data_IF_657346071262
#
_entry.id   IF_657346071262
#
_cell.length_a   1.000
_cell.length_b   1.000
_cell.length_c   1.000
_cell.angle_alpha   90.00
_cell.angle_beta   90.00
_cell.angle_gamma   90.00
#
_symmetry.space_group_name_H-M   'P 1'
#
loop_
_entity.id
_entity.type
_entity.pdbx_description
1 polymer ?
#
# COMPACT_ATOMS: atom_id res chain seq x y z
N UNK A 1 15.08 -48.59 -16.66
CA UNK A 1 16.10 -48.77 -16.26
C UNK A 1 16.52 -48.38 -14.83
N UNK A 2 15.92 -46.65 -14.84
CA UNK A 2 16.10 -46.24 -13.18
C UNK A 2 14.52 -46.84 -12.42
N UNK A 3 13.96 -46.58 -13.17
CA UNK A 3 12.42 -46.97 -12.17
C UNK A 3 12.36 -48.51 -11.71
N UNK A 4 12.68 -49.05 -12.87
CA UNK A 4 12.66 -50.80 -12.60
C UNK A 4 13.62 -51.35 -11.23
N UNK A 5 14.80 -50.16 -10.92
CA UNK A 5 15.64 -50.61 -10.01
C UNK A 5 15.70 -50.08 -8.67
N UNK A 6 14.72 -49.33 -8.72
CA UNK A 6 13.61 -48.51 -7.53
C UNK A 6 12.59 -49.08 -7.20
N UNK A 7 11.98 -49.97 -8.05
CA UNK A 7 11.05 -50.92 -7.95
C UNK A 7 11.65 -52.29 -6.86
N UNK A 8 12.52 -52.76 -7.61
CA UNK A 8 13.23 -53.77 -7.07
C UNK A 8 14.21 -53.50 -5.88
N UNK A 9 14.25 -52.47 -5.41
CA UNK A 9 14.99 -52.04 -4.33
C UNK A 9 14.01 -52.16 -3.41
N UNK A 10 12.76 -51.12 -3.37
CA UNK A 10 11.77 -51.40 -2.47
C UNK A 10 10.86 -52.19 -2.09
N UNK A 11 11.44 -53.61 -2.93
CA UNK A 11 10.34 -55.20 -2.68
C UNK A 11 11.20 -55.54 -1.30
N UNK A 12 10.55 -55.96 -0.11
CA UNK A 12 11.09 -56.72 0.37
C UNK A 12 11.77 -58.12 0.28
N UNK A 13 11.77 -58.91 0.82
CA UNK A 13 12.37 -60.63 0.84
C UNK A 13 11.25 -60.82 1.51
N UNK A 14 10.29 -61.95 0.52
CA UNK A 14 9.24 -62.67 0.89
C UNK A 14 9.71 -64.15 1.50
N UNK A 15 9.07 -64.63 2.55
CA UNK A 15 9.39 -65.85 2.65
C UNK A 15 9.48 -67.33 2.37
N UNK A 16 9.46 -67.35 1.29
CA UNK A 16 9.71 -68.11 0.13
C UNK A 16 10.68 -68.04 -0.84
N UNK A 17 11.95 -66.82 -0.58
CA UNK A 17 13.15 -66.83 -0.38
C UNK A 17 14.25 -67.93 0.34
N UNK A 18 15.01 -68.70 -0.34
CA UNK A 18 16.15 -69.36 0.56
C UNK A 18 17.07 -68.49 1.77
N UNK A 19 16.99 -67.64 1.19
CA UNK A 19 18.31 -67.04 2.04
C UNK A 19 17.37 -66.70 3.18
N UNK A 20 16.16 -65.82 2.76
CA UNK A 20 15.42 -65.18 4.23
C UNK A 20 14.98 -66.63 5.58
N UNK A 21 14.47 -67.79 4.66
CA UNK A 21 14.51 -69.31 5.44
C UNK A 21 16.08 -69.45 6.47
N UNK A 22 16.74 -68.95 5.98
CA UNK A 22 17.51 -69.76 6.33
C UNK A 22 18.72 -68.71 7.52
N UNK A 23 18.12 -67.77 7.28
CA UNK A 23 18.27 -66.44 8.21
C UNK A 23 17.24 -66.30 9.50
N UNK A 24 15.70 -66.90 9.37
CA UNK A 24 15.32 -67.36 10.12
C UNK A 24 15.58 -69.00 11.36
N UNK A 25 16.29 -69.66 10.60
CA UNK A 25 16.43 -71.14 10.88
C UNK A 25 17.97 -70.28 12.09
N UNK A 26 18.54 -69.16 11.45
CA UNK A 26 19.50 -69.14 12.70
C UNK A 26 18.76 -67.63 13.60
N UNK A 27 18.09 -67.63 13.85
CA UNK A 27 17.36 -67.19 15.03
C UNK A 27 17.34 -64.90 14.69
N UNK A 28 17.14 -64.81 13.51
CA UNK A 28 16.59 -63.99 12.99
C UNK A 28 15.11 -63.28 12.91
N UNK A 29 14.49 -62.44 13.72
CA UNK A 29 13.16 -61.96 13.28
C UNK A 29 12.71 -60.85 11.69
N UNK A 30 11.99 -60.82 11.34
CA UNK A 30 11.80 -59.75 10.49
C UNK A 30 11.53 -58.64 10.57
N UNK A 31 12.19 -57.46 10.37
CA UNK A 31 12.59 -56.14 10.76
C UNK A 31 12.84 -55.76 12.01
N UNK A 32 13.66 -56.59 12.54
CA UNK A 32 15.03 -56.77 13.86
C UNK A 32 15.75 -56.33 13.10
N UNK A 33 17.28 -55.83 13.90
CA UNK A 33 18.50 -55.34 13.25
C UNK A 33 19.42 -56.63 13.84
N UNK A 34 20.05 -57.14 12.97
CA UNK A 34 21.22 -57.91 13.45
C UNK A 34 22.08 -57.78 14.23
N UNK A 35 22.66 -58.53 15.33
CA UNK A 35 23.51 -58.06 16.35
C UNK A 35 22.77 -58.93 17.76
N UNK A 36 23.84 -58.70 18.87
CA UNK A 36 23.30 -60.11 20.35
C UNK A 36 22.62 -58.81 20.93
N UNK A 37 22.20 -57.70 20.89
CA UNK A 37 21.21 -56.97 21.22
C UNK A 37 20.07 -55.84 20.06
N UNK A 38 20.57 -56.67 18.88
CA UNK A 38 19.58 -56.37 17.98
C UNK A 38 20.02 -55.26 17.18
N UNK A 39 21.01 -54.36 17.41
CA UNK A 39 21.96 -53.19 17.07
C UNK A 39 21.99 -52.66 15.84
N UNK A 40 22.01 -53.46 14.75
CA UNK A 40 22.22 -53.59 13.64
C UNK A 40 21.14 -52.71 12.93
N UNK A 41 21.11 -51.89 11.70
CA UNK A 41 20.01 -51.22 11.03
C UNK A 41 19.21 -52.38 10.25
N UNK A 42 17.68 -52.43 10.39
CA UNK A 42 17.19 -52.88 9.80
C UNK A 42 17.02 -52.98 8.56
N UNK A 43 16.94 -51.49 8.39
CA UNK A 43 16.58 -50.89 6.61
C UNK A 43 17.88 -51.26 6.05
N UNK A 44 17.43 -51.00 4.39
CA UNK A 44 19.07 -51.42 3.68
C UNK A 44 19.59 -49.59 3.30
N UNK A 45 20.63 -49.86 3.31
CA UNK A 45 21.46 -48.45 2.85
C UNK A 45 20.41 -47.93 1.80
N UNK A 46 20.12 -46.62 1.40
CA UNK A 46 19.54 -45.96 0.38
C UNK A 46 20.91 -45.78 -0.41
N UNK A 47 20.48 -45.77 -1.89
CA UNK A 47 21.76 -45.90 -2.62
C UNK A 47 21.32 -43.97 -3.48
N UNK A 48 22.10 -43.33 -3.22
CA UNK A 48 22.17 -42.04 -4.32
C UNK A 48 22.90 -41.98 -5.44
N UNK A 49 22.28 -42.48 -6.54
CA UNK A 49 22.62 -42.62 -8.00
C UNK A 49 23.43 -41.85 -8.41
N UNK A 50 24.73 -41.00 -9.10
CA UNK A 50 24.53 -40.10 -9.66
C UNK A 50 24.84 -39.93 -11.43
N UNK A 51 23.68 -39.42 -11.68
CA UNK A 51 23.26 -39.24 -12.61
C UNK A 51 24.47 -38.24 -14.32
N UNK A 52 25.21 -38.94 -14.70
CA UNK A 52 26.34 -38.74 -15.76
C UNK A 52 27.40 -38.95 -15.12
N UNK A 53 28.50 -38.05 -16.00
CA UNK A 53 29.55 -37.83 -15.42
C UNK A 53 30.02 -36.91 -14.88
N UNK A 54 29.50 -35.83 -14.32
CA UNK A 54 29.56 -34.99 -13.78
C UNK A 54 30.39 -34.90 -12.65
N UNK A 55 31.62 -33.46 -11.59
CA UNK A 55 31.74 -33.81 -10.59
C UNK A 55 31.07 -34.01 -9.67
N UNK A 56 30.99 -34.62 -8.64
CA UNK A 56 30.59 -34.37 -7.12
C UNK A 56 30.23 -33.00 -6.60
N UNK A 57 29.37 -32.30 -6.14
CA UNK A 57 28.99 -30.95 -6.46
C UNK A 57 28.43 -29.81 -7.40
N UNK A 58 28.86 -30.01 -8.29
CA UNK A 58 28.68 -29.37 -9.13
C UNK A 58 27.41 -28.97 -9.39
N UNK A 59 26.18 -29.81 -9.45
CA UNK A 59 24.92 -29.63 -9.35
C UNK A 59 24.30 -28.53 -8.15
N UNK A 60 24.82 -28.89 -7.01
CA UNK A 60 24.61 -28.07 -5.66
C UNK A 60 25.03 -26.39 -6.13
N UNK A 61 26.31 -26.15 -6.55
CA UNK A 61 27.12 -24.79 -7.12
C UNK A 61 26.54 -24.26 -8.07
N UNK A 62 25.89 -25.01 -8.95
CA UNK A 62 24.87 -24.40 -10.08
C UNK A 62 23.43 -24.30 -9.29
N UNK A 63 22.35 -24.70 -8.81
CA UNK A 63 21.78 -24.10 -8.06
C UNK A 63 22.19 -22.80 -7.40
N UNK A 64 22.88 -22.94 -6.59
CA UNK A 64 23.32 -22.02 -5.41
C UNK A 64 23.33 -20.56 -6.53
N UNK A 65 24.03 -20.90 -7.71
CA UNK A 65 24.49 -19.78 -8.51
C UNK A 65 23.26 -18.94 -8.86
N UNK A 66 22.24 -20.27 -9.72
CA UNK A 66 20.85 -19.84 -10.33
C UNK A 66 19.97 -18.72 -9.39
N UNK A 67 19.77 -19.63 -7.79
CA UNK A 67 19.38 -19.08 -6.98
C UNK A 67 19.44 -17.25 -6.27
N UNK A 68 21.20 -17.42 -6.59
CA UNK A 68 21.47 -16.22 -6.27
C UNK A 68 21.31 -14.81 -7.76
N UNK A 69 21.41 -15.27 -8.65
CA UNK A 69 21.21 -14.63 -9.94
C UNK A 69 19.11 -14.86 -10.00
N UNK A 70 18.68 -15.48 -9.61
CA UNK A 70 17.25 -14.81 -9.60
C UNK A 70 16.98 -13.45 -8.25
N UNK A 71 17.52 -14.05 -6.64
CA UNK A 71 17.15 -12.99 -6.20
C UNK A 71 18.15 -11.79 -6.28
N UNK A 72 19.25 -11.59 -7.14
CA UNK A 72 19.55 -10.46 -7.64
C UNK A 72 18.50 -9.81 -8.56
N UNK A 73 18.05 -10.16 -9.61
CA UNK A 73 17.15 -9.93 -10.68
C UNK A 73 15.84 -9.32 -10.15
N UNK A 74 15.44 -9.94 -8.74
CA UNK A 74 14.09 -9.84 -8.50
C UNK A 74 14.57 -8.16 -7.03
N UNK A 75 15.77 -8.17 -6.51
CA UNK A 75 16.20 -7.02 -6.05
C UNK A 75 15.80 -5.66 -6.72
N UNK A 76 16.96 -6.03 -7.85
CA UNK A 76 16.85 -4.63 -9.43
C UNK A 76 15.89 -4.77 -9.69
N UNK A 77 14.73 -5.13 -9.68
CA UNK A 77 13.42 -5.61 -10.29
C UNK A 77 12.66 -4.21 -9.26
N UNK A 78 13.05 -4.74 -8.01
CA UNK A 78 12.42 -4.13 -6.94
C UNK A 78 12.76 -2.63 -6.76
N UNK A 79 14.10 -2.61 -6.56
CA UNK A 79 14.70 -1.09 -6.73
C UNK A 79 14.51 -0.33 -8.18
N UNK A 80 14.49 -0.76 -9.29
CA UNK A 80 13.64 -0.41 -10.53
C UNK A 80 12.18 0.49 -10.30
N UNK A 81 11.83 -0.28 -10.21
CA UNK A 81 10.03 -0.47 -9.81
C UNK A 81 10.00 1.12 -8.59
N UNK A 82 10.59 0.73 -7.05
CA UNK A 82 10.69 2.02 -6.59
C UNK A 82 11.09 3.14 -6.99
N UNK A 83 12.21 3.32 -7.81
CA UNK A 83 12.62 4.37 -8.08
C UNK A 83 11.69 5.37 -8.92
N UNK A 84 10.95 4.13 -10.16
CA UNK A 84 9.84 5.03 -11.05
C UNK A 84 8.91 5.16 -10.63
N UNK A 85 8.45 4.90 -9.02
CA UNK A 85 6.85 5.17 -8.38
C UNK A 85 7.46 6.85 -7.64
N UNK A 86 8.73 6.63 -7.19
CA UNK A 86 8.83 7.80 -6.21
C UNK A 86 9.13 8.94 -7.59
N UNK A 87 9.99 8.62 -8.69
CA UNK A 87 10.16 9.48 -10.28
C UNK A 87 8.19 10.27 -10.64
N UNK A 88 7.22 8.80 -10.15
CA UNK A 88 6.23 9.29 -10.60
C UNK A 88 5.59 10.15 -9.41
N UNK A 89 5.57 9.78 -8.24
CA UNK A 89 4.97 10.68 -7.25
C UNK A 89 5.33 12.37 -7.13
N UNK A 90 7.01 12.40 -7.47
CA UNK A 90 7.18 13.55 -7.44
C UNK A 90 7.05 14.51 -8.21
N UNK A 91 6.46 13.67 -9.38
CA UNK A 91 6.06 14.74 -10.83
C UNK A 91 4.51 14.84 -10.61
N UNK A 92 3.77 14.25 -9.73
CA UNK A 92 2.56 14.10 -9.30
C UNK A 92 1.97 14.84 -8.51
N UNK A 93 3.23 15.65 -7.48
CA UNK A 93 3.68 16.52 -6.62
C UNK A 93 3.69 17.86 -7.40
N UNK A 94 4.74 17.82 -7.85
CA UNK A 94 5.12 19.17 -8.34
C UNK A 94 3.84 19.79 -9.51
N UNK A 95 3.55 18.89 -10.32
CA UNK A 95 1.82 19.49 -10.51
C UNK A 95 0.78 19.87 -9.96
N UNK A 96 0.58 19.00 -9.08
CA UNK A 96 -0.83 19.67 -7.97
C UNK A 96 -0.43 20.95 -7.37
N UNK A 97 0.66 20.94 -7.20
CA UNK A 97 1.41 22.16 -6.15
C UNK A 97 1.20 23.33 -7.22
N UNK A 98 1.18 23.50 -8.70
CA UNK A 98 1.87 24.23 -9.80
C UNK A 98 0.32 24.88 -9.45
N UNK A 99 -0.52 23.67 -9.68
CA UNK A 99 -2.22 23.90 -9.77
C UNK A 99 -2.93 24.80 -8.46
N UNK A 100 -2.24 24.57 -7.21
CA UNK A 100 -2.17 24.71 -5.91
C UNK A 100 -1.69 26.32 -5.90
N UNK A 101 -1.07 26.60 -6.64
CA UNK A 101 -0.23 27.38 -6.89
C UNK A 101 -0.90 28.83 -7.45
N UNK A 102 -1.15 28.30 -8.73
CA UNK A 102 -2.14 29.05 -9.34
C UNK A 102 -3.56 29.47 -8.90
N UNK A 103 -4.62 28.59 -8.35
CA UNK A 103 -5.27 28.95 -7.67
C UNK A 103 -5.31 29.72 -5.94
N UNK A 104 -4.24 29.84 -5.86
CA UNK A 104 -4.26 31.20 -4.78
C UNK A 104 -3.73 32.15 -5.05
N UNK A 105 -2.73 32.63 -6.44
CA UNK A 105 -3.10 33.63 -7.16
C UNK A 105 -4.26 34.24 -7.58
N UNK A 106 -5.02 33.41 -8.51
CA UNK A 106 -5.87 33.78 -8.97
C UNK A 106 -7.04 34.15 -7.66
N UNK A 107 -7.24 33.23 -6.67
CA UNK A 107 -7.95 34.60 -5.33
C UNK A 107 -7.39 35.42 -4.62
N UNK A 108 -5.96 35.71 -4.86
CA UNK A 108 -5.33 36.74 -4.59
C UNK A 108 -5.96 38.35 -5.09
N UNK A 109 -6.10 37.62 -6.54
CA UNK A 109 -6.45 38.69 -7.19
C UNK A 109 -7.64 39.02 -7.81
N UNK A 110 -8.81 38.29 -7.39
CA UNK A 110 -9.78 38.12 -7.22
C UNK A 110 -10.39 39.02 -5.82
N UNK A 111 -9.54 38.65 -4.48
CA UNK A 111 -9.44 39.75 -3.73
C UNK A 111 -9.29 41.30 -3.94
N UNK A 112 -8.03 41.07 -4.56
CA UNK A 112 -7.91 42.53 -4.89
C UNK A 112 -8.40 43.30 -5.73
N UNK A 113 -9.28 42.63 -6.60
CA UNK A 113 -10.23 43.45 -7.54
C UNK A 113 -11.62 43.93 -7.04
N UNK A 114 -12.41 43.11 -6.24
CA UNK A 114 -12.83 43.13 -4.99
C UNK A 114 -12.59 44.20 -4.05
N UNK A 115 -11.70 44.71 -3.64
CA UNK A 115 -11.15 45.24 -2.60
C UNK A 115 -11.18 46.94 -3.29
N UNK A 116 -10.42 46.86 -4.78
CA UNK A 116 -10.07 47.82 -5.44
C UNK A 116 -11.67 48.72 -6.08
N UNK A 117 -12.59 47.37 -6.53
CA UNK A 117 -13.75 48.12 -6.82
C UNK A 117 -15.35 48.64 -5.73
N UNK A 118 -14.45 48.32 -4.19
CA UNK A 118 -14.66 48.80 -3.25
C UNK A 118 -14.54 50.36 -2.61
N UNK A 119 -13.04 50.39 -3.11
CA UNK A 119 -12.12 51.72 -3.29
C UNK A 119 -12.66 52.77 -3.99
N UNK A 120 -13.33 52.10 -5.42
CA UNK A 120 -13.50 52.75 -6.15
C UNK A 120 -15.26 53.70 -5.84
N UNK A 121 -15.48 53.50 -5.45
CA UNK A 121 -16.99 53.60 -5.62
C UNK A 121 -16.96 54.63 -4.71
N UNK A 122 -18.08 55.44 -5.13
CA UNK A 122 -18.16 56.90 -4.44
C UNK A 122 -18.79 57.04 -3.21
N UNK A 123 -18.57 57.40 -2.26
CA UNK A 123 -18.21 57.88 -1.07
C UNK A 123 -20.11 57.37 -0.72
N UNK A 124 -21.03 57.85 -1.36
CA UNK A 124 -22.40 57.52 -0.83
C UNK A 124 -23.04 55.94 -1.14
N UNK A 125 -22.20 55.50 -2.59
CA UNK A 125 -22.59 54.28 -2.85
C UNK A 125 -22.44 53.56 -1.31
N UNK A 126 -21.18 53.60 -1.19
CA UNK A 126 -20.33 52.59 0.43
C UNK A 126 -21.11 52.99 1.40
N UNK A 127 -21.33 53.91 1.89
CA UNK A 127 -22.47 54.34 2.82
C UNK A 127 -24.10 53.51 2.52
N UNK A 128 -24.39 53.56 1.37
CA UNK A 128 -25.43 53.28 1.36
C UNK A 128 -25.74 51.67 1.53
N UNK A 129 -24.24 50.71 0.76
CA UNK A 129 -24.39 49.52 0.69
C UNK A 129 -24.16 48.95 2.42
N UNK A 130 -23.60 49.96 3.31
CA UNK A 130 -23.24 49.88 4.73
C UNK A 130 -24.57 50.21 5.37
N UNK A 131 -25.10 50.87 4.99
CA UNK A 131 -26.41 51.37 6.00
C UNK A 131 -27.44 49.74 5.49
N UNK A 132 -27.76 49.20 4.17
CA UNK A 132 -28.17 48.25 4.25
C UNK A 132 -28.16 46.85 4.42
N UNK A 133 -26.76 46.76 4.91
CA UNK A 133 -26.21 45.58 5.55
C UNK A 133 -26.31 46.05 7.17
N UNK A 134 -26.60 46.78 7.28
CA UNK A 134 -26.67 47.14 9.07
C UNK A 134 -27.97 46.88 9.18
N UNK A 135 -29.13 47.64 8.56
CA UNK A 135 -30.48 47.61 8.31
C UNK A 135 -30.79 46.02 8.49
N UNK A 136 -30.55 45.27 7.60
CA UNK A 136 -30.82 43.41 7.04
C UNK A 136 -30.26 42.99 7.86
N UNK A 137 -28.90 42.95 8.40
CA UNK A 137 -28.50 42.08 9.17
C UNK A 137 -28.64 42.26 10.91
N UNK A 138 -28.40 43.45 11.08
CA UNK A 138 -28.49 43.77 12.24
C UNK A 138 -29.72 44.79 12.70
N UNK A 139 -30.78 44.77 11.77
CA UNK A 139 -31.98 45.63 12.28
C UNK A 139 -31.79 47.02 12.82
N UNK A 140 -30.56 47.71 12.32
CA UNK A 140 -29.70 48.75 12.95
C UNK A 140 -30.23 50.18 11.89
N UNK A 141 -30.44 50.92 12.35
CA UNK A 141 -30.61 52.40 11.51
C UNK A 141 -29.93 53.23 12.00
N UNK A 142 -28.81 54.14 11.12
CA UNK A 142 -27.78 54.42 11.55
C UNK A 142 -28.20 56.18 11.74
N UNK A 143 -29.26 56.55 11.59
CA UNK A 143 -29.67 58.15 11.43
C UNK A 143 -30.94 58.06 12.61
N UNK A 144 -31.54 57.15 12.97
CA UNK A 144 -32.53 57.14 13.78
C UNK A 144 -31.14 56.58 15.62
N UNK A 145 -30.09 56.02 14.97
CA UNK A 145 -29.21 55.85 16.00
C UNK A 145 -29.73 54.81 16.92
N UNK A 146 -30.56 54.26 16.21
CA UNK A 146 -31.40 52.85 17.70
C UNK A 146 -30.94 51.37 16.03
N UNK A 147 -31.19 50.82 16.93
CA UNK A 147 -31.54 48.97 16.69
C UNK A 147 -32.35 48.49 17.28
N UNK A 148 -33.13 47.95 16.33
CA UNK A 148 -34.87 47.04 16.73
C UNK A 148 -34.19 45.98 16.81
N UNK A 149 -35.28 45.02 17.36
CA UNK A 149 -35.44 43.62 17.63
C UNK A 149 -35.44 42.82 16.34
N UNK A 150 -36.39 43.01 15.06
CA UNK A 150 -36.18 42.27 14.09
C UNK A 150 -36.42 43.42 12.86
N UNK A 151 -36.96 43.25 11.53
CA UNK A 151 -36.94 43.60 10.22
C UNK A 151 -38.50 44.52 10.28
N UNK A 152 -39.02 43.84 11.64
CA UNK A 152 -41.28 44.28 11.25
C UNK A 152 -40.88 45.50 12.18
N UNK A 153 -40.14 45.40 13.17
CA UNK A 153 -39.95 46.43 14.22
C UNK A 153 -39.17 47.62 13.59
N UNK A 154 -38.21 47.62 12.90
CA UNK A 154 -37.65 48.36 12.12
C UNK A 154 -38.79 48.90 11.07
N UNK A 155 -38.84 48.16 9.88
CA UNK A 155 -39.91 49.17 9.05
C UNK A 155 -41.15 49.82 9.66
N UNK A 156 -41.51 48.93 10.83
CA UNK A 156 -42.70 50.02 11.18
C UNK A 156 -42.98 51.14 12.16
N UNK A 157 -41.49 51.01 12.65
CA UNK A 157 -40.93 52.42 13.25
C UNK A 157 -39.99 53.44 12.56
N UNK A 158 -38.92 52.81 11.62
CA UNK A 158 -38.19 53.83 11.21
C UNK A 158 -38.62 54.98 10.06
N UNK A 159 -38.70 55.98 10.54
CA UNK A 159 -39.24 57.18 9.45
C UNK A 159 -38.77 56.85 7.74
N UNK A 160 -38.03 56.04 7.89
CA UNK A 160 -37.28 55.91 6.21
C UNK A 160 -35.88 54.87 5.71
N UNK A 161 -35.26 55.08 4.79
CA UNK A 161 -34.24 54.71 4.36
C UNK A 161 -33.15 55.44 4.45
N UNK A 162 -33.30 56.74 3.98
CA UNK A 162 -32.51 57.85 3.91
C UNK A 162 -32.21 59.13 5.02
N UNK A 163 -31.39 59.62 4.87
CA UNK A 163 -31.45 61.45 5.78
C UNK A 163 -32.37 61.83 5.73
N UNK A 164 -33.06 62.06 5.12
CA UNK A 164 -34.22 62.73 4.39
C UNK A 164 -35.51 63.09 5.34
N UNK A 165 -35.36 61.46 5.50
CA UNK A 165 -36.84 60.88 6.28
C UNK A 165 -36.92 61.33 7.47
N UNK A 166 -35.88 61.48 8.27
CA UNK A 166 -35.53 61.68 9.11
C UNK A 166 -35.57 62.88 10.39
#
# INVERSE_FOLDING_TARGET
>A
MAELRSEGLARTLGAENKGFKLLQQMGYRAGEGLGKDSSGRSDPLSLVLKPGRTGLGVDEAHKRKDLATEQQKADRALKRSRGEAVLKQSFQQQQAAQFAARRVDSHVRQAREACEAWEDLPAAEKLNKLLSHLRLRHHHCLFCGAQYKDAEELAALCPGEDEDAH
#
